data_IF_252179163935
#
_entry.id   IF_252179163935
#
_cell.length_a   1.000
_cell.length_b   1.000
_cell.length_c   1.000
_cell.angle_alpha   90.00
_cell.angle_beta   90.00
_cell.angle_gamma   90.00
#
_symmetry.space_group_name_H-M   'P 1'
#
loop_
_entity.id
_entity.type
_entity.pdbx_description
1 polymer ?
#
# COMPACT_ATOMS: atom_id res chain seq x y z
N UNK A 1 -34.08 -22.35 49.33
CA UNK A 1 -35.81 -21.64 49.36
C UNK A 1 -36.20 -22.21 48.94
N UNK A 2 -37.84 -22.31 49.40
CA UNK A 2 -38.71 -23.31 48.60
C UNK A 2 -38.71 -22.62 47.61
N UNK A 3 -39.19 -22.58 46.25
CA UNK A 3 -39.79 -21.77 45.18
C UNK A 3 -40.96 -22.05 45.32
N UNK A 4 -42.06 -20.62 45.54
CA UNK A 4 -43.24 -20.54 45.18
C UNK A 4 -44.20 -21.56 43.78
N UNK A 5 -44.09 -22.71 44.14
CA UNK A 5 -45.03 -23.40 43.12
C UNK A 5 -45.83 -23.07 42.97
N UNK A 6 -46.99 -23.01 41.32
CA UNK A 6 -47.87 -22.54 41.10
C UNK A 6 -48.46 -23.49 40.01
N UNK A 7 -49.95 -23.62 40.56
CA UNK A 7 -51.05 -24.43 39.41
C UNK A 7 -51.39 -23.63 38.36
N UNK A 8 -50.81 -24.18 37.26
CA UNK A 8 -51.22 -23.59 35.34
C UNK A 8 -52.16 -24.53 34.63
N UNK A 9 -52.86 -24.46 34.35
CA UNK A 9 -53.99 -25.38 33.27
C UNK A 9 -53.48 -24.93 31.74
N UNK A 10 -52.82 -26.36 31.49
CA UNK A 10 -52.65 -26.52 29.96
C UNK A 10 -53.39 -25.95 29.10
N UNK A 11 -53.49 -24.81 28.72
CA UNK A 11 -54.15 -24.63 27.19
C UNK A 11 -53.78 -25.32 26.00
N UNK A 12 -52.46 -26.04 25.53
CA UNK A 12 -51.74 -26.46 24.68
C UNK A 12 -51.05 -28.12 24.74
N UNK A 13 -50.92 -29.12 24.33
CA UNK A 13 -49.51 -29.96 24.96
C UNK A 13 -48.32 -29.20 24.86
N UNK A 14 -47.81 -29.50 26.13
CA UNK A 14 -46.65 -28.85 26.63
C UNK A 14 -45.54 -29.83 27.39
N UNK A 15 -44.07 -30.00 27.73
CA UNK A 15 -43.27 -30.69 27.90
C UNK A 15 -43.19 -29.92 30.00
N UNK A 16 -43.69 -30.75 30.58
CA UNK A 16 -43.52 -29.87 31.80
C UNK A 16 -42.43 -30.91 32.69
N UNK A 17 -41.62 -30.86 33.33
CA UNK A 17 -40.63 -31.58 34.03
C UNK A 17 -39.99 -32.90 33.47
N UNK A 18 -39.98 -32.76 32.50
CA UNK A 18 -39.60 -33.40 31.07
C UNK A 18 -40.32 -34.64 30.72
N UNK A 19 -41.63 -34.54 30.98
CA UNK A 19 -42.69 -35.40 30.55
C UNK A 19 -43.65 -34.62 29.80
N UNK A 20 -44.51 -34.96 28.48
CA UNK A 20 -45.61 -34.40 27.99
C UNK A 20 -46.20 -34.75 28.40
N UNK A 21 -47.08 -33.45 28.99
CA UNK A 21 -48.48 -32.93 29.29
C UNK A 21 -50.03 -32.86 27.88
N UNK A 22 -50.88 -33.17 28.40
CA UNK A 22 -51.91 -33.21 27.51
C UNK A 22 -52.58 -31.73 27.97
N UNK A 23 -53.08 -31.09 26.66
CA UNK A 23 -53.97 -29.53 26.83
C UNK A 23 -55.37 -30.35 28.05
N UNK A 24 -55.70 -29.31 29.07
CA UNK A 24 -56.73 -29.54 29.89
C UNK A 24 -56.80 -30.22 31.61
N UNK A 25 -54.92 -30.44 31.52
CA UNK A 25 -53.95 -30.83 32.64
C UNK A 25 -53.76 -29.41 33.09
N UNK A 26 -54.15 -29.51 34.74
CA UNK A 26 -53.08 -28.72 35.55
C UNK A 26 -52.36 -29.03 35.78
N UNK A 27 -51.33 -28.26 35.84
CA UNK A 27 -49.74 -28.98 36.69
C UNK A 27 -49.26 -27.85 37.50
N UNK A 28 -48.29 -28.60 38.35
CA UNK A 28 -47.92 -27.51 39.43
C UNK A 28 -46.44 -26.84 38.64
N UNK A 29 -46.07 -25.86 38.44
CA UNK A 29 -44.64 -25.59 37.42
C UNK A 29 -43.97 -24.29 38.66
N UNK A 30 -42.72 -23.98 38.40
CA UNK A 30 -42.03 -22.82 39.48
C UNK A 30 -42.89 -22.03 38.70
N UNK A 31 -42.57 -20.35 38.70
CA UNK A 31 -43.35 -19.61 38.35
C UNK A 31 -42.18 -19.10 36.66
N UNK A 32 -40.84 -19.48 36.77
CA UNK A 32 -40.24 -19.44 35.70
C UNK A 32 -40.41 -19.97 34.59
N UNK A 33 -40.97 -21.44 35.01
CA UNK A 33 -41.83 -22.16 33.90
C UNK A 33 -43.21 -22.05 33.57
N UNK A 34 -43.61 -21.14 34.13
CA UNK A 34 -44.96 -21.01 34.04
C UNK A 34 -45.15 -19.72 32.94
N UNK A 35 -43.85 -18.45 32.96
CA UNK A 35 -44.10 -17.78 32.53
C UNK A 35 -43.24 -17.84 30.83
N UNK A 36 -42.63 -19.24 30.64
CA UNK A 36 -41.88 -19.28 30.05
C UNK A 36 -43.09 -20.66 28.66
N UNK A 37 -43.73 -21.32 29.60
CA UNK A 37 -45.53 -21.95 29.61
C UNK A 37 -46.54 -20.82 28.39
N UNK A 38 -46.60 -19.82 29.03
CA UNK A 38 -46.94 -18.47 28.52
C UNK A 38 -46.40 -17.99 27.53
N UNK A 39 -45.30 -17.61 27.46
CA UNK A 39 -44.65 -16.97 26.11
C UNK A 39 -44.93 -17.96 25.02
N UNK A 40 -45.00 -19.79 25.33
CA UNK A 40 -45.43 -20.56 24.28
C UNK A 40 -46.37 -20.77 24.16
N UNK A 41 -47.13 -19.83 24.07
CA UNK A 41 -49.22 -19.70 23.93
C UNK A 41 -49.71 -21.29 24.97
N UNK A 42 -49.08 -21.86 25.98
CA UNK A 42 -50.06 -23.36 26.05
C UNK A 42 -49.95 -23.08 27.52
N UNK A 43 -50.63 -21.79 28.06
CA UNK A 43 -51.52 -21.13 29.11
C UNK A 43 -51.79 -19.80 29.15
N UNK A 44 -53.21 -20.01 29.54
CA UNK A 44 -54.16 -18.38 29.86
C UNK A 44 -53.05 -17.11 29.28
N UNK A 45 -52.53 -16.24 28.36
CA UNK A 45 -52.35 -15.09 28.71
C UNK A 45 -52.16 -14.34 29.90
N UNK A 46 -53.93 -14.16 30.53
CA UNK A 46 -53.90 -12.99 31.60
C UNK A 46 -53.07 -13.77 33.04
N UNK A 47 -53.06 -15.03 33.41
CA UNK A 47 -52.52 -15.44 34.33
C UNK A 47 -50.62 -15.79 33.65
N UNK A 48 -50.80 -15.10 32.50
CA UNK A 48 -49.06 -14.97 32.34
C UNK A 48 -48.65 -13.49 32.97
N UNK A 49 -49.53 -12.39 32.40
CA UNK A 49 -49.63 -11.50 32.55
C UNK A 49 -49.42 -11.13 34.57
N UNK A 50 -50.44 -11.48 34.88
CA UNK A 50 -50.42 -11.41 36.70
C UNK A 50 -49.01 -12.38 37.01
N UNK A 51 -48.81 -13.07 36.76
CA UNK A 51 -47.64 -13.56 37.03
C UNK A 51 -46.17 -12.41 36.67
N UNK A 52 -46.02 -12.42 35.53
CA UNK A 52 -45.11 -11.31 35.16
C UNK A 52 -45.32 -9.87 36.13
N UNK A 53 -46.30 -9.70 36.57
CA UNK A 53 -46.20 -8.48 37.69
C UNK A 53 -46.04 -8.78 38.86
N UNK A 54 -46.57 -10.21 39.05
CA UNK A 54 -46.09 -10.52 40.59
C UNK A 54 -44.78 -10.87 40.54
N UNK A 55 -43.94 -11.26 39.75
CA UNK A 55 -42.53 -11.49 39.88
C UNK A 55 -41.74 -10.08 39.42
N UNK A 56 -40.87 -9.83 40.71
CA UNK A 56 -39.99 -8.86 40.67
C UNK A 56 -38.79 -9.27 39.20
N UNK A 57 -38.98 -9.03 38.11
CA UNK A 57 -37.96 -9.80 37.58
C UNK A 57 -36.75 -9.12 37.77
N UNK A 58 -36.37 -7.76 38.36
CA UNK A 58 -35.27 -7.16 38.87
C UNK A 58 -34.29 -7.83 39.69
N UNK A 59 -34.89 -8.93 40.10
CA UNK A 59 -34.10 -10.33 41.31
C UNK A 59 -33.90 -11.84 40.70
N UNK A 60 -34.20 -11.69 39.41
CA UNK A 60 -34.01 -13.12 38.97
C UNK A 60 -32.37 -13.46 38.46
N UNK A 61 -32.13 -14.32 39.30
CA UNK A 61 -30.84 -15.22 38.62
C UNK A 61 -30.46 -15.39 37.94
N UNK A 62 -31.61 -15.54 36.89
CA UNK A 62 -31.90 -15.26 35.50
C UNK A 62 -31.32 -14.48 34.23
N UNK A 63 -31.24 -13.17 34.81
CA UNK A 63 -30.93 -11.47 34.36
C UNK A 63 -29.05 -11.46 34.60
N UNK A 64 -28.68 -11.99 36.14
CA UNK A 64 -27.40 -12.10 36.11
C UNK A 64 -26.52 -13.10 35.70
N UNK A 65 -27.02 -14.12 35.60
CA UNK A 65 -26.55 -15.10 34.77
C UNK A 65 -26.45 -14.95 32.99
N UNK A 66 -27.62 -14.43 32.62
CA UNK A 66 -27.58 -13.73 31.17
C UNK A 66 -26.53 -12.72 31.02
N UNK A 67 -26.63 -11.36 31.57
CA UNK A 67 -25.53 -10.68 31.92
C UNK A 67 -24.42 -11.03 31.79
N UNK A 68 -23.80 -12.23 33.01
CA UNK A 68 -22.73 -12.44 32.94
C UNK A 68 -21.92 -13.31 31.70
N UNK A 69 -22.81 -13.86 31.04
CA UNK A 69 -23.14 -15.00 29.61
C UNK A 69 -22.66 -13.81 28.57
N UNK A 70 -23.07 -12.64 28.45
CA UNK A 70 -22.71 -11.34 27.53
C UNK A 70 -21.47 -11.22 27.57
N UNK A 71 -21.16 -10.47 28.84
CA UNK A 71 -19.74 -10.17 29.11
C UNK A 71 -19.45 -11.14 28.91
N UNK A 72 -18.49 -12.03 29.62
CA UNK A 72 -18.06 -13.52 28.99
C UNK A 72 -18.12 -13.85 27.21
N UNK A 73 -19.62 -13.48 26.47
CA UNK A 73 -18.80 -13.37 25.18
C UNK A 73 -18.10 -12.19 24.99
N UNK A 74 -18.65 -10.97 25.50
CA UNK A 74 -17.93 -9.84 24.60
C UNK A 74 -16.41 -10.00 24.77
N UNK A 75 -16.01 -10.20 26.08
CA UNK A 75 -14.61 -10.45 26.30
C UNK A 75 -13.74 -11.28 25.69
N UNK A 76 -13.94 -12.32 25.63
CA UNK A 76 -13.61 -13.59 24.09
C UNK A 76 -13.80 -12.55 22.94
N UNK A 77 -14.63 -12.20 22.58
CA UNK A 77 -14.85 -11.41 21.17
C UNK A 77 -13.54 -10.28 21.12
N UNK A 78 -13.34 -9.54 22.41
CA UNK A 78 -12.50 -8.74 22.70
C UNK A 78 -10.98 -8.98 22.37
N UNK A 79 -10.85 -10.40 22.64
CA UNK A 79 -9.51 -10.91 23.38
C UNK A 79 -9.33 -11.41 21.35
N UNK A 80 -10.07 -12.25 20.89
CA UNK A 80 -9.89 -12.51 19.70
C UNK A 80 -9.80 -11.16 18.80
N UNK A 81 -10.37 -10.25 18.57
CA UNK A 81 -10.28 -8.89 18.02
C UNK A 81 -8.87 -8.08 18.00
N UNK A 82 -8.42 -8.38 19.58
CA UNK A 82 -6.80 -8.08 19.79
C UNK A 82 -6.03 -8.78 19.51
N UNK A 83 -6.52 -10.14 19.46
CA UNK A 83 -5.21 -11.49 18.40
C UNK A 83 -4.93 -10.70 17.31
N UNK A 84 -6.14 -10.69 15.92
CA UNK A 84 -6.27 -10.53 14.63
C UNK A 84 -5.38 -9.61 14.65
N UNK A 85 -6.04 -7.86 15.16
CA UNK A 85 -4.98 -6.50 15.22
C UNK A 85 -3.83 -6.75 15.72
N UNK A 86 -3.03 -7.38 16.38
CA UNK A 86 -1.90 -7.54 16.91
C UNK A 86 -0.99 -8.20 15.65
N UNK A 87 -1.96 -9.40 15.27
CA UNK A 87 -0.90 -10.17 13.61
C UNK A 87 -0.89 -9.04 12.60
N UNK A 88 -2.28 -8.39 12.15
CA UNK A 88 -2.23 -7.24 11.49
C UNK A 88 -1.03 -6.55 11.46
N UNK A 89 -0.94 -5.96 12.63
CA UNK A 89 0.04 -4.86 12.98
C UNK A 89 1.76 -5.25 12.95
N UNK A 90 1.79 -6.33 12.98
CA UNK A 90 3.02 -7.01 13.33
C UNK A 90 3.50 -7.99 11.53
N UNK A 91 2.11 -7.60 11.13
CA UNK A 91 2.61 -7.78 9.25
C UNK A 91 2.78 -6.88 8.68
N UNK A 92 1.94 -5.73 8.85
CA UNK A 92 2.24 -4.53 8.34
C UNK A 92 3.36 -3.85 8.57
N UNK A 93 3.93 -3.80 10.30
CA UNK A 93 5.15 -3.65 10.30
C UNK A 93 6.41 -4.41 9.48
N UNK A 94 6.23 -6.14 9.49
CA UNK A 94 7.36 -6.40 8.83
C UNK A 94 7.21 -5.82 6.84
N UNK A 95 6.26 -5.54 6.53
CA UNK A 95 6.32 -4.84 5.41
C UNK A 95 6.73 -3.50 5.12
N UNK A 96 6.52 -2.99 6.38
CA UNK A 96 7.41 -1.43 5.88
C UNK A 96 8.67 -1.44 6.24
N UNK A 97 9.29 -2.44 6.99
CA UNK A 97 10.60 -2.99 7.46
C UNK A 97 11.36 -3.21 5.80
N UNK A 98 10.17 -4.10 5.43
CA UNK A 98 11.21 -4.71 4.38
C UNK A 98 11.17 -3.22 2.94
N UNK A 99 9.98 -2.68 2.60
CA UNK A 99 9.63 -1.45 1.74
C UNK A 99 10.40 -0.41 2.15
N UNK A 100 11.03 -0.08 3.37
CA UNK A 100 12.05 0.62 3.84
C UNK A 100 13.27 -0.07 3.39
N UNK A 101 13.62 -0.99 3.67
CA UNK A 101 14.64 -1.59 3.15
C UNK A 101 15.26 -1.67 1.37
N UNK A 102 14.02 -1.84 0.95
CA UNK A 102 14.21 -1.62 -0.49
C UNK A 102 14.16 -0.53 -1.07
N UNK A 103 13.50 0.59 -0.72
CA UNK A 103 13.65 1.87 -1.01
C UNK A 103 15.54 2.44 -0.55
N UNK A 104 15.87 1.87 0.74
CA UNK A 104 17.48 2.81 0.53
C UNK A 104 18.66 1.89 -0.34
N UNK A 105 18.03 0.17 -0.82
CA UNK A 105 18.87 -0.06 -1.70
C UNK A 105 18.50 0.54 -3.19
N UNK A 106 17.58 0.86 -3.77
CA UNK A 106 17.13 1.56 -5.03
C UNK A 106 17.95 2.64 -4.46
N UNK A 107 17.90 3.50 -3.60
CA UNK A 107 18.22 4.75 -3.41
C UNK A 107 19.81 4.91 -3.54
N UNK A 108 20.61 3.64 -2.96
CA UNK A 108 21.48 3.73 -3.17
C UNK A 108 22.46 3.57 -4.66
N UNK A 109 21.67 2.57 -5.20
CA UNK A 109 21.78 2.05 -6.81
C UNK A 109 21.67 2.98 -7.93
N UNK A 110 20.46 4.36 -7.35
CA UNK A 110 20.19 5.61 -7.92
C UNK A 110 21.48 6.53 -7.82
N UNK A 111 21.57 6.96 -6.44
CA UNK A 111 23.12 7.29 -6.47
C UNK A 111 24.34 7.30 -6.90
N UNK A 112 24.61 5.94 -6.65
CA UNK A 112 26.26 5.37 -7.70
C UNK A 112 25.69 5.95 -9.11
N UNK A 113 24.49 5.47 -9.76
CA UNK A 113 24.58 5.62 -11.15
C UNK A 113 24.62 6.31 -11.61
N UNK A 114 24.10 8.21 -10.68
CA UNK A 114 24.11 9.49 -10.80
C UNK A 114 25.98 9.79 -10.80
N UNK A 115 26.25 9.39 -10.06
CA UNK A 115 27.86 9.31 -9.74
C UNK A 115 28.16 9.56 -11.22
N UNK A 116 28.26 8.02 -11.60
CA UNK A 116 28.91 7.55 -12.94
C UNK A 116 28.47 8.10 -13.56
N UNK A 117 27.36 8.67 -14.47
CA UNK A 117 26.77 9.53 -15.21
C UNK A 117 27.53 10.86 -14.72
N UNK A 118 27.88 11.30 -13.83
CA UNK A 118 28.67 12.91 -14.01
C UNK A 118 29.54 12.73 -14.22
N UNK A 119 30.77 11.33 -13.91
CA UNK A 119 31.81 11.21 -14.45
C UNK A 119 32.07 11.16 -15.83
N UNK A 120 30.99 10.01 -16.58
CA UNK A 120 31.20 10.07 -18.35
C UNK A 120 30.29 11.58 -18.98
N UNK A 121 30.13 12.35 -17.66
CA UNK A 121 29.76 13.30 -18.41
C UNK A 121 31.13 14.64 -18.67
N UNK A 122 31.72 14.45 -17.87
CA UNK A 122 32.50 15.33 -17.21
C UNK A 122 33.95 14.63 -18.40
N UNK A 123 34.23 13.34 -18.34
CA UNK A 123 34.81 12.93 -20.07
C UNK A 123 35.17 13.61 -20.92
N UNK A 124 33.69 13.14 -20.95
CA UNK A 124 32.86 13.44 -22.53
C UNK A 124 33.03 14.94 -22.86
N UNK A 125 32.91 15.99 -22.34
CA UNK A 125 33.25 17.19 -21.67
C UNK A 125 34.96 17.63 -21.78
N UNK A 126 35.70 17.03 -21.16
CA UNK A 126 37.02 17.11 -21.84
C UNK A 126 37.48 16.70 -22.89
N UNK A 127 36.77 15.80 -23.54
CA UNK A 127 37.15 15.23 -24.95
C UNK A 127 36.52 16.18 -25.94
N UNK A 128 35.72 16.68 -25.45
CA UNK A 128 34.35 17.89 -26.47
C UNK A 128 36.45 18.99 -26.87
N UNK A 129 36.16 19.46 -25.54
CA UNK A 129 37.58 21.21 -25.43
C UNK A 129 38.58 20.29 -26.02
N UNK A 130 39.34 19.32 -25.60
CA UNK A 130 40.55 18.38 -26.58
C UNK A 130 40.29 18.70 -28.30
N UNK A 131 39.18 18.27 -28.24
CA UNK A 131 38.22 17.92 -30.54
C UNK A 131 38.58 19.84 -30.40
N UNK A 132 38.00 20.49 -29.72
CA UNK A 132 38.36 21.76 -30.32
C UNK A 132 39.57 22.72 -30.44
N UNK A 133 40.49 21.92 -29.38
CA UNK A 133 41.70 22.46 -29.25
C UNK A 133 41.89 22.10 -30.26
N UNK A 134 42.09 20.80 -31.01
CA UNK A 134 43.07 20.12 -32.15
C UNK A 134 42.06 20.95 -33.65
N UNK A 135 40.76 20.96 -33.06
CA UNK A 135 40.05 21.68 -34.46
C UNK A 135 40.59 23.00 -34.93
N UNK A 136 41.03 24.17 -33.75
CA UNK A 136 41.40 25.37 -34.30
C UNK A 136 42.58 25.23 -34.82
N UNK A 137 43.21 24.45 -34.06
CA UNK A 137 44.95 23.94 -34.53
C UNK A 137 45.00 23.95 -36.03
N UNK A 138 44.04 22.83 -36.58
CA UNK A 138 43.93 22.56 -37.78
C UNK A 138 43.88 23.62 -38.80
N UNK A 139 42.76 24.55 -38.09
CA UNK A 139 42.20 25.73 -39.04
C UNK A 139 43.53 26.51 -38.78
N UNK A 140 44.20 26.82 -38.32
CA UNK A 140 45.57 27.44 -38.06
C UNK A 140 46.44 27.18 -38.89
N UNK A 141 46.55 26.14 -39.29
CA UNK A 141 47.50 25.16 -39.88
C UNK A 141 47.68 25.31 -41.47
N UNK A 142 45.91 25.02 -41.74
CA UNK A 142 45.22 25.33 -43.04
C UNK A 142 45.41 26.54 -43.59
N UNK A 143 45.46 27.79 -43.08
CA UNK A 143 45.32 28.72 -43.21
C UNK A 143 46.71 29.74 -43.54
N UNK A 144 48.24 28.76 -42.58
CA UNK A 144 49.73 28.83 -42.97
C UNK A 144 49.72 28.00 -44.04
N UNK A 145 49.28 27.31 -45.03
CA UNK A 145 49.47 26.68 -45.67
C UNK A 145 48.50 26.96 -47.04
N UNK A 146 47.53 27.52 -46.73
CA UNK A 146 46.90 28.35 -48.01
C UNK A 146 47.80 29.84 -48.33
N UNK A 147 47.96 30.45 -47.43
CA UNK A 147 49.17 31.75 -47.16
C UNK A 147 50.54 30.94 -48.05
N UNK A 148 51.22 29.96 -47.58
CA UNK A 148 52.75 29.69 -48.35
C UNK A 148 52.15 28.88 -49.91
N UNK A 149 51.07 28.74 -49.94
CA UNK A 149 50.46 28.23 -50.93
C UNK A 149 50.40 29.35 -52.17
N UNK A 150 49.78 30.61 -52.15
CA UNK A 150 49.53 32.17 -52.77
C UNK A 150 50.47 32.03 -52.80
N UNK A 151 51.97 32.28 -51.77
CA UNK A 151 53.18 32.94 -51.85
C UNK A 151 54.38 31.77 -52.93
N UNK A 152 54.13 30.99 -52.94
CA UNK A 152 55.00 29.68 -54.28
C UNK A 152 54.11 29.98 -55.23
N UNK A 153 52.52 30.25 -55.83
CA UNK A 153 52.24 30.55 -57.25
C UNK A 153 52.63 32.14 -57.25
N UNK A 154 52.76 33.19 -56.28
CA UNK A 154 53.09 34.12 -56.70
C UNK A 154 54.26 34.08 -57.29
N UNK A 155 55.61 33.60 -56.51
CA UNK A 155 56.58 33.29 -57.01
C UNK A 155 57.09 33.11 -58.37
N UNK A 156 56.26 31.69 -58.54
CA UNK A 156 56.05 30.83 -59.91
C UNK A 156 55.98 31.96 -61.08
N UNK A 157 54.71 32.86 -60.69
CA UNK A 157 54.20 33.47 -61.88
C UNK A 157 55.50 34.74 -62.55
N UNK A 158 56.38 35.33 -61.10
CA UNK A 158 57.34 36.21 -61.57
C UNK A 158 58.55 35.57 -62.31
N UNK A 159 58.70 34.20 -61.78
CA UNK A 159 59.85 33.43 -62.73
C UNK A 159 59.03 32.78 -64.25
N UNK A 160 57.99 32.72 -64.02
CA UNK A 160 57.75 32.74 -65.70
C UNK A 160 57.89 34.01 -66.69
N UNK A 161 57.46 35.36 -65.84
CA UNK A 161 57.71 36.31 -66.55
C UNK A 161 58.88 37.04 -66.86
N UNK A 162 59.47 36.45 -65.96
CA UNK A 162 61.68 37.00 -66.10
C UNK A 162 62.00 35.76 -67.63
N UNK A 163 61.31 34.40 -67.10
CA UNK A 163 61.40 33.52 -68.10
C UNK A 163 61.30 33.81 -69.82
N UNK A 164 59.93 34.63 -69.83
CA UNK A 164 59.32 35.29 -70.70
C UNK A 164 60.40 36.65 -71.57
N UNK A 165 60.59 37.42 -70.63
CA UNK A 165 61.73 38.68 -71.11
C UNK A 165 62.51 38.28 -71.77
N UNK A 166 63.19 37.13 -71.29
CA UNK A 166 64.75 36.93 -71.99
C UNK A 166 64.30 35.76 -73.01
N UNK A 167 63.01 35.52 -73.29
CA UNK A 167 63.09 34.97 -74.71
C UNK A 167 62.34 36.07 -75.72
N UNK A 168 62.64 37.07 -75.56
CA UNK A 168 62.44 38.05 -76.89
C UNK A 168 63.70 38.04 -77.15
N UNK A 169 63.60 37.77 -78.84
CA UNK A 169 64.36 37.19 -79.66
C UNK A 169 65.44 39.49 -79.91
N UNK A 170 66.30 39.30 -80.37
CA UNK A 170 66.71 40.78 -80.03
C UNK A 170 66.37 41.23 -81.47
N UNK A 171 66.13 42.25 -81.81
CA UNK A 171 65.61 43.01 -82.94
C UNK A 171 67.09 42.97 -83.82
N UNK A 172 66.29 42.37 -85.04
CA UNK A 172 67.19 42.67 -86.24
C UNK A 172 67.54 44.37 -86.56
N UNK A 173 68.82 44.75 -86.83
CA UNK A 173 69.19 45.62 -86.84
C UNK A 173 69.14 46.24 -88.40
N UNK A 174 68.50 47.80 -88.61
CA UNK A 174 68.50 48.48 -89.69
C UNK A 174 67.92 49.56 -89.12
#
# INVERSE_FOLDING_TARGET
MNEPNISVTLTGPAKVHGVREKAGKTVTVSPTLALQLAASGVINPELAEQLSDALDMSDTVLEIDFQKAVEDAAAGQIDVLKADHLLDTATLENRIFDLTHELDREKSAASTAVADLQEDLAEAGGKIADLETALTTEKQARADAETRLADAQAELAKLAEQSADKAKPAKPPK
#
